data_IF_121249104773
#
_entry.id   IF_121249104773
#
_cell.length_a   1.000
_cell.length_b   1.000
_cell.length_c   1.000
_cell.angle_alpha   90.00
_cell.angle_beta   90.00
_cell.angle_gamma   90.00
#
_symmetry.space_group_name_H-M   'P 1'
#
loop_
_entity.id
_entity.type
_entity.pdbx_description
1 polymer ?
#
# COMPACT_ATOMS: atom_id res chain seq x y z
N UNK A 1 33.56 29.04 8.79
CA UNK A 1 31.71 29.74 8.96
C UNK A 1 31.65 30.04 7.59
N UNK A 2 32.26 30.33 6.22
CA UNK A 2 31.54 30.97 4.69
C UNK A 2 31.65 29.55 4.34
N UNK A 3 32.16 28.27 4.46
CA UNK A 3 31.37 26.86 3.44
C UNK A 3 29.94 26.36 3.75
N UNK A 4 30.06 26.63 5.11
CA UNK A 4 28.41 26.08 5.79
C UNK A 4 27.25 27.07 5.01
N UNK A 5 27.50 27.83 5.05
CA UNK A 5 26.71 28.90 4.04
C UNK A 5 25.99 28.55 2.61
N UNK A 6 27.08 28.59 2.50
CA UNK A 6 27.35 28.14 0.39
C UNK A 6 27.14 27.08 0.29
N UNK A 7 26.79 26.11 1.09
CA UNK A 7 26.15 24.75 0.88
C UNK A 7 24.61 24.73 1.31
N UNK A 8 24.70 25.78 1.93
CA UNK A 8 23.22 25.69 2.73
C UNK A 8 22.13 26.27 1.83
N UNK A 9 23.06 27.03 0.98
CA UNK A 9 22.01 28.25 -0.47
C UNK A 9 22.10 26.99 -1.14
N UNK A 10 23.22 26.50 -1.99
CA UNK A 10 23.12 25.00 -2.82
C UNK A 10 22.07 24.27 -2.91
N UNK A 11 21.79 23.66 -1.41
CA UNK A 11 21.29 23.03 -1.28
C UNK A 11 19.68 23.47 -1.39
N UNK A 12 19.54 24.67 -0.49
CA UNK A 12 18.03 25.40 -0.97
C UNK A 12 17.54 25.73 -2.34
N UNK A 13 18.37 25.73 -3.20
CA UNK A 13 18.57 26.46 -4.84
C UNK A 13 17.65 25.02 -5.70
N UNK A 14 18.39 24.05 -4.82
CA UNK A 14 18.41 22.35 -5.74
C UNK A 14 17.04 22.01 -5.09
N UNK A 15 16.57 21.87 -3.74
CA UNK A 15 15.63 22.01 -3.08
C UNK A 15 14.22 22.60 -3.77
N UNK A 16 14.29 23.98 -3.82
CA UNK A 16 13.35 24.40 -4.85
C UNK A 16 13.07 24.17 -6.01
N UNK A 17 14.38 24.09 -7.05
CA UNK A 17 14.50 23.16 -8.41
C UNK A 17 13.47 22.12 -8.18
N UNK A 18 13.61 21.18 -7.51
CA UNK A 18 13.01 19.61 -7.33
C UNK A 18 11.24 20.01 -7.04
N UNK A 19 11.19 20.97 -6.26
CA UNK A 19 9.89 21.36 -6.01
C UNK A 19 9.02 22.18 -6.54
N UNK A 20 9.60 22.91 -7.35
CA UNK A 20 8.75 23.79 -8.43
C UNK A 20 8.68 22.68 -9.71
N UNK A 21 9.91 21.50 -10.12
CA UNK A 21 9.33 20.45 -11.01
C UNK A 21 8.28 19.43 -10.66
N UNK A 22 8.04 19.30 -9.06
CA UNK A 22 7.25 18.45 -8.67
C UNK A 22 5.40 18.59 -9.01
N UNK A 23 6.02 20.34 -8.37
CA UNK A 23 4.28 20.88 -8.20
C UNK A 23 4.32 21.36 -10.31
N UNK A 24 4.91 21.45 -10.73
CA UNK A 24 4.77 22.03 -12.35
C UNK A 24 3.71 20.06 -13.14
N UNK A 25 4.53 19.56 -12.46
CA UNK A 25 3.83 18.22 -13.17
C UNK A 25 2.47 17.84 -12.81
N UNK A 26 2.04 18.06 -11.17
CA UNK A 26 1.02 17.75 -10.49
C UNK A 26 -0.47 18.93 -11.62
N UNK A 27 0.98 20.19 -11.58
CA UNK A 27 -0.21 21.24 -12.18
C UNK A 27 -0.83 20.71 -13.33
N UNK A 28 0.06 20.38 -14.29
CA UNK A 28 -0.37 19.41 -15.63
C UNK A 28 -1.29 18.94 -15.64
N UNK A 29 -1.04 17.46 -14.99
CA UNK A 29 -2.27 16.96 -14.88
C UNK A 29 -4.11 17.39 -14.38
N UNK A 30 -3.59 18.56 -13.70
CA UNK A 30 -4.78 18.78 -12.78
C UNK A 30 -5.65 19.56 -14.09
N UNK A 31 -4.81 20.30 -14.70
CA UNK A 31 -4.87 21.62 -15.82
C UNK A 31 -5.60 20.71 -17.10
N UNK A 32 -4.91 20.00 -17.84
CA UNK A 32 -5.19 18.68 -18.45
C UNK A 32 -6.62 18.01 -18.27
N UNK A 33 -6.59 17.46 -17.52
CA UNK A 33 -7.66 16.56 -16.37
C UNK A 33 -9.49 17.48 -16.48
N UNK A 34 -8.73 18.48 -16.03
CA UNK A 34 -10.61 19.52 -15.97
C UNK A 34 -11.46 19.21 -16.93
N UNK A 35 -11.03 19.44 -18.52
CA UNK A 35 -11.76 19.41 -19.49
C UNK A 35 -12.56 18.15 -19.45
N UNK A 36 -11.81 16.94 -18.99
CA UNK A 36 -12.58 15.47 -19.34
C UNK A 36 -13.24 15.51 -17.74
N UNK A 37 -13.20 16.25 -16.97
CA UNK A 37 -14.05 15.84 -15.24
C UNK A 37 -15.64 15.37 -16.18
N UNK A 38 -15.93 15.96 -16.64
CA UNK A 38 -17.92 15.84 -16.87
C UNK A 38 -17.91 14.48 -17.25
N UNK A 39 -16.99 14.56 -18.32
CA UNK A 39 -17.03 13.12 -19.27
C UNK A 39 -16.51 11.58 -18.14
N UNK A 40 -15.83 11.53 -17.02
CA UNK A 40 -15.79 10.64 -16.06
C UNK A 40 -16.52 10.78 -15.35
N UNK A 41 -17.36 11.42 -14.76
CA UNK A 41 -18.16 11.05 -13.57
C UNK A 41 -19.56 10.30 -14.41
N UNK A 42 -19.89 10.63 -16.10
CA UNK A 42 -20.78 10.03 -16.61
C UNK A 42 -20.36 8.51 -16.77
N UNK A 43 -18.82 8.28 -17.02
CA UNK A 43 -18.90 6.65 -17.27
C UNK A 43 -19.68 6.02 -16.17
N UNK A 44 -20.13 5.22 -16.35
CA UNK A 44 -21.08 3.98 -15.29
C UNK A 44 -19.38 2.90 -14.79
N UNK A 45 -18.38 3.03 -15.90
CA UNK A 45 -17.03 2.05 -15.62
C UNK A 45 -16.02 2.83 -14.94
N UNK A 46 -16.45 3.74 -14.97
CA UNK A 46 -15.28 4.70 -13.84
C UNK A 46 -15.81 4.71 -12.47
N UNK A 47 -17.14 5.14 -12.46
CA UNK A 47 -17.67 4.88 -11.38
C UNK A 47 -17.69 3.79 -10.33
N UNK A 48 -18.08 2.90 -10.98
CA UNK A 48 -18.23 1.14 -10.55
C UNK A 48 -16.45 1.00 -9.79
N UNK A 49 -15.28 1.92 -11.08
CA UNK A 49 -14.20 1.39 -10.25
C UNK A 49 -14.32 2.22 -9.02
N UNK A 50 -14.11 3.35 -9.10
CA UNK A 50 -14.03 4.51 -7.93
C UNK A 50 -15.03 3.74 -6.36
N UNK A 51 -15.98 3.32 -6.67
CA UNK A 51 -16.52 2.79 -5.73
C UNK A 51 -15.99 1.94 -5.07
N UNK A 52 -15.75 0.78 -5.91
CA UNK A 52 -14.50 -0.59 -5.84
C UNK A 52 -13.37 -0.43 -5.02
N UNK A 53 -12.75 0.48 -5.34
CA UNK A 53 -11.63 1.00 -5.18
C UNK A 53 -11.83 1.51 -3.03
N UNK A 54 -12.60 2.23 -3.22
CA UNK A 54 -13.22 3.17 -1.73
C UNK A 54 -13.62 1.69 -0.89
N UNK A 55 -14.24 1.02 -1.57
CA UNK A 55 -14.96 -0.35 -0.79
C UNK A 55 -13.84 -1.30 -0.40
N UNK A 56 -13.00 -1.80 -1.25
CA UNK A 56 -12.29 -2.76 -1.01
C UNK A 56 -10.83 -1.66 0.14
N UNK A 57 -10.81 -0.48 -0.10
CA UNK A 57 -9.88 -0.23 0.66
C UNK A 57 -10.33 0.11 2.33
N UNK A 58 -10.99 0.00 2.10
CA UNK A 58 -12.14 0.92 3.86
C UNK A 58 -11.69 -0.75 4.21
N UNK A 59 -12.38 -1.33 4.03
CA UNK A 59 -12.40 -3.33 4.27
C UNK A 59 -10.52 -3.34 4.70
N UNK A 60 -10.05 -3.70 3.70
CA UNK A 60 -8.54 -3.71 3.74
C UNK A 60 -7.44 -3.06 4.74
N UNK A 61 -8.25 -1.69 4.96
CA UNK A 61 -7.74 -1.21 6.10
C UNK A 61 -8.31 -1.40 7.23
N UNK A 62 -9.97 -1.76 8.12
CA UNK A 62 -9.92 -2.19 9.19
C UNK A 62 -9.95 -3.52 9.44
N UNK A 63 -9.71 -4.36 8.44
CA UNK A 63 -8.65 -5.42 8.51
C UNK A 63 -7.29 -5.59 9.12
N UNK A 64 -6.72 -4.72 8.47
CA UNK A 64 -4.99 -4.42 8.92
C UNK A 64 -4.74 -3.87 10.19
N UNK A 65 -5.75 -2.92 10.83
CA UNK A 65 -5.72 -1.89 11.72
C UNK A 65 -6.16 -3.68 13.09
N UNK A 66 -7.27 -4.31 12.50
CA UNK A 66 -7.54 -5.10 13.67
C UNK A 66 -6.61 -5.92 13.65
N UNK A 67 -5.71 -6.40 12.87
CA UNK A 67 -4.45 -7.46 12.97
C UNK A 67 -2.91 -6.11 13.31
N UNK A 68 -3.75 -5.54 13.08
CA UNK A 68 -1.87 -5.08 13.60
C UNK A 68 -1.66 -4.04 14.72
N UNK A 69 -2.63 -4.12 15.38
CA UNK A 69 -2.73 -3.52 16.98
C UNK A 69 -2.07 -4.66 17.81
N UNK A 70 -2.82 -6.05 18.05
CA UNK A 70 -2.33 -6.93 18.51
C UNK A 70 -1.01 -7.74 17.98
N UNK A 71 -0.83 -7.85 16.93
CA UNK A 71 0.82 -8.24 16.40
C UNK A 71 1.56 -7.15 16.93
N UNK A 72 1.54 -5.59 16.69
CA UNK A 72 2.61 -4.87 17.30
C UNK A 72 2.65 -4.60 18.69
N UNK A 73 1.70 -5.07 19.29
CA UNK A 73 1.45 -5.25 20.85
C UNK A 73 2.39 -6.02 21.13
N UNK A 74 2.33 -7.35 20.81
CA UNK A 74 2.95 -8.72 20.75
C UNK A 74 4.48 -8.36 20.89
N UNK A 75 4.73 -7.91 19.25
CA UNK A 75 6.14 -7.95 19.04
C UNK A 75 6.71 -6.45 19.92
N UNK A 76 6.23 -5.97 20.42
CA UNK A 76 6.97 -4.59 21.35
C UNK A 76 7.33 -5.57 22.52
N UNK A 77 6.00 -5.86 23.26
CA UNK A 77 6.16 -5.97 25.05
C UNK A 77 7.32 -7.50 25.29
N UNK A 78 6.80 -8.55 24.08
CA UNK A 78 7.41 -9.75 24.66
C UNK A 78 8.91 -9.58 24.12
N UNK A 79 9.94 -9.46 24.83
CA UNK A 79 11.60 -9.89 24.91
C UNK A 79 11.97 -11.47 24.51
N UNK A 80 12.05 -11.68 23.81
CA UNK A 80 12.54 -13.27 22.88
C UNK A 80 13.00 -13.69 22.03
N UNK A 81 13.55 -14.66 21.74
CA UNK A 81 14.39 -14.92 20.41
C UNK A 81 13.27 -15.47 19.44
N UNK A 82 12.08 -15.76 19.53
CA UNK A 82 11.12 -15.86 18.65
C UNK A 82 10.67 -14.73 18.39
N UNK A 83 10.66 -13.46 19.10
CA UNK A 83 9.69 -12.31 18.69
C UNK A 83 10.91 -12.01 17.65
N UNK A 84 11.98 -12.20 17.29
CA UNK A 84 13.18 -11.71 16.78
C UNK A 84 12.88 -12.30 15.06
N UNK A 85 12.64 -13.54 15.14
CA UNK A 85 11.96 -14.35 14.08
C UNK A 85 10.61 -13.72 13.59
N UNK A 86 9.58 -13.94 14.57
CA UNK A 86 8.24 -13.10 14.17
C UNK A 86 8.12 -11.83 13.33
N UNK A 87 9.54 -10.57 14.02
CA UNK A 87 9.12 -9.74 12.82
C UNK A 87 10.20 -9.59 12.06
N UNK A 88 10.98 -10.37 11.67
CA UNK A 88 11.78 -10.44 10.86
C UNK A 88 11.26 -10.88 9.79
N UNK A 89 10.37 -12.23 10.02
CA UNK A 89 9.06 -12.90 8.63
C UNK A 89 7.74 -11.63 8.28
N UNK A 90 7.47 -10.95 9.40
CA UNK A 90 6.46 -9.94 8.99
C UNK A 90 7.32 -9.00 8.30
N UNK A 91 8.37 -8.35 8.46
CA UNK A 91 9.05 -7.58 7.60
C UNK A 91 9.95 -7.63 6.00
N UNK A 92 9.87 -9.21 6.33
CA UNK A 92 10.42 -9.77 4.79
C UNK A 92 9.63 -8.95 3.64
N UNK A 93 8.13 -8.80 3.42
CA UNK A 93 7.16 -8.49 2.20
C UNK A 93 7.64 -7.06 1.77
N UNK A 94 7.99 -6.51 2.61
CA UNK A 94 8.40 -5.07 2.69
C UNK A 94 10.16 -4.97 1.88
N UNK A 95 10.43 -6.05 1.73
CA UNK A 95 11.97 -6.00 1.00
C UNK A 95 11.94 -6.39 -0.36
N UNK A 96 10.56 -6.87 -0.75
CA UNK A 96 9.82 -7.58 -2.19
C UNK A 96 9.48 -6.54 -3.02
N UNK A 97 9.52 -6.45 -4.52
CA UNK A 97 9.02 -5.97 -5.21
C UNK A 97 7.42 -6.24 -5.22
N UNK A 98 6.62 -5.30 -5.53
CA UNK A 98 5.16 -5.19 -5.34
C UNK A 98 4.44 -6.60 -6.23
N UNK A 99 5.36 -6.72 -7.75
CA UNK A 99 4.54 -7.37 -8.43
C UNK A 99 5.22 -8.79 -8.07
N UNK A 100 6.42 -9.16 -7.42
CA UNK A 100 6.70 -10.30 -6.97
C UNK A 100 5.61 -10.85 -5.87
N UNK A 101 5.41 -9.81 -5.11
CA UNK A 101 4.14 -10.09 -3.66
C UNK A 101 3.04 -10.30 -4.68
N UNK A 102 2.72 -9.69 -5.64
CA UNK A 102 1.16 -9.82 -6.35
C UNK A 102 1.24 -11.50 -7.36
N UNK A 103 2.21 -11.62 -7.82
CA UNK A 103 2.46 -12.80 -8.63
C UNK A 103 2.81 -13.76 -7.64
N UNK A 104 3.25 -14.05 -6.45
CA UNK A 104 3.14 -15.07 -4.97
C UNK A 104 1.76 -14.99 -4.43
N UNK A 105 0.73 -14.23 -5.14
CA UNK A 105 -0.47 -14.61 -4.50
C UNK A 105 -1.09 -15.05 -5.56
N UNK A 106 -0.81 -14.75 -6.69
CA UNK A 106 -1.80 -15.13 -7.74
C UNK A 106 -1.33 -17.00 -7.82
N UNK A 107 -0.17 -17.24 -7.28
CA UNK A 107 0.62 -18.62 -7.86
C UNK A 107 -0.12 -19.10 -6.68
N UNK A 108 -0.05 -18.99 -5.22
CA UNK A 108 -1.19 -19.33 -4.21
C UNK A 108 -2.31 -19.84 -4.58
N UNK A 109 -2.91 -18.73 -4.61
CA UNK A 109 -4.78 -19.03 -5.19
C UNK A 109 -5.35 -19.52 -6.37
N UNK A 110 -3.96 -19.83 -7.31
CA UNK A 110 -4.23 -20.19 -8.72
C UNK A 110 -3.60 -22.24 -8.05
N UNK A 111 -3.04 -22.43 -7.32
CA UNK A 111 -3.35 -23.94 -6.71
C UNK A 111 -4.01 -24.88 -6.40
N UNK A 112 -4.00 -25.64 -5.71
CA UNK A 112 -5.11 -26.32 -5.16
C UNK A 112 -5.80 -26.26 -4.05
N UNK A 113 -4.95 -25.18 -3.09
CA UNK A 113 -5.37 -24.66 -2.33
C UNK A 113 -6.58 -23.21 -2.62
N UNK A 114 -6.51 -22.79 -3.62
CA UNK A 114 -7.50 -21.66 -4.26
C UNK A 114 -8.38 -22.28 -5.04
N UNK A 115 -8.06 -23.28 -5.12
CA UNK A 115 -9.28 -24.40 -5.86
C UNK A 115 -10.01 -25.05 -4.89
N UNK A 116 -9.83 -25.41 -3.49
CA UNK A 116 -10.47 -25.66 -2.24
C UNK A 116 -11.26 -24.32 -1.71
N UNK A 117 -10.60 -23.30 -1.57
CA UNK A 117 -11.47 -22.09 -1.48
C UNK A 117 -12.17 -21.65 -2.29
N UNK A 118 -12.18 -21.66 -3.85
CA UNK A 118 -13.59 -21.78 -4.84
C UNK A 118 -14.44 -22.63 -4.22
N UNK A 119 -14.48 -24.17 -4.19
CA UNK A 119 -15.38 -24.82 -4.12
C UNK A 119 -15.91 -24.33 -2.60
N UNK A 120 -15.51 -23.91 -1.91
CA UNK A 120 -16.28 -23.35 -0.23
C UNK A 120 -16.85 -21.89 -0.88
N UNK A 121 -17.00 -21.69 -1.90
CA UNK A 121 -17.56 -20.23 -2.62
C UNK A 121 -16.76 -18.97 -2.39
N UNK A 122 -15.47 -19.20 -2.01
CA UNK A 122 -14.52 -17.90 -1.72
C UNK A 122 -13.52 -17.66 -3.61
N UNK A 123 -14.03 -17.33 -4.26
CA UNK A 123 -13.46 -17.16 -5.60
C UNK A 123 -12.54 -15.63 -4.91
N UNK A 124 -11.04 -16.27 -5.19
CA UNK A 124 -9.79 -14.86 -4.85
C UNK A 124 -9.42 -14.09 -5.92
N UNK A 125 -9.07 -15.27 -7.42
CA UNK A 125 -8.69 -14.92 -8.09
C UNK A 125 -9.14 -14.09 -9.19
N UNK A 126 -9.08 -12.54 -9.54
CA UNK A 126 -9.62 -12.11 -10.29
C UNK A 126 -11.23 -11.64 -9.80
N UNK A 127 -11.41 -11.46 -8.35
CA UNK A 127 -12.37 -10.97 -7.60
C UNK A 127 -11.94 -10.05 -6.77
N UNK A 128 -13.29 -9.13 -5.96
CA UNK A 128 -12.93 -7.96 -5.37
C UNK A 128 -12.40 -8.70 -3.60
N UNK A 129 -12.95 -9.78 -3.39
CA UNK A 129 -12.36 -10.31 -2.31
C UNK A 129 -10.42 -10.19 -2.56
N UNK A 130 -10.02 -10.72 -3.75
CA UNK A 130 -8.78 -11.07 -4.10
C UNK A 130 -8.06 -9.56 -4.01
N UNK A 131 -8.39 -8.58 -4.35
CA UNK A 131 -8.24 -7.56 -4.33
C UNK A 131 -8.02 -6.79 -3.01
N UNK A 132 -8.58 -7.05 -1.93
CA UNK A 132 -8.96 -7.19 -0.47
C UNK A 132 -7.67 -7.54 0.32
N UNK A 133 -7.72 -8.91 -0.08
CA UNK A 133 -6.43 -9.65 0.42
C UNK A 133 -5.17 -9.03 -0.02
N UNK A 134 -5.16 -8.89 -1.55
CA UNK A 134 -3.82 -8.21 -1.90
C UNK A 134 -3.52 -6.86 -1.14
N UNK A 135 -4.58 -5.87 -0.52
CA UNK A 135 -4.27 -5.06 0.66
C UNK A 135 -4.08 -5.50 1.13
N UNK A 136 -4.46 -5.85 2.05
CA UNK A 136 -4.26 -6.58 3.57
C UNK A 136 -2.70 -7.03 3.65
N UNK A 137 -2.50 -7.89 2.47
CA UNK A 137 -1.21 -8.82 2.57
C UNK A 137 -0.04 -7.56 2.39
N UNK A 138 -0.17 -6.77 1.34
CA UNK A 138 1.03 -5.55 1.28
C UNK A 138 1.10 -4.73 1.75
N UNK A 139 -0.51 -4.30 2.79
CA UNK A 139 -0.29 -2.75 3.87
C UNK A 139 -0.21 -3.52 5.25
N UNK A 140 -0.39 -4.76 5.61
CA UNK A 140 -0.55 -5.24 7.24
C UNK A 140 1.54 -4.86 7.53
N UNK A 141 2.20 -5.27 7.01
CA UNK A 141 3.49 -4.69 7.53
C UNK A 141 3.88 -3.35 7.98
N UNK A 142 3.05 -2.59 7.09
CA UNK A 142 3.48 -1.36 6.67
C UNK A 142 2.61 -0.42 8.29
N UNK A 143 1.61 -1.43 8.25
CA UNK A 143 0.72 -0.81 9.65
C UNK A 143 0.96 -1.49 11.16
N UNK A 144 1.50 -2.81 10.90
CA UNK A 144 2.50 -3.00 12.21
C UNK A 144 4.05 -2.14 12.15
N UNK A 145 4.37 -1.69 11.37
CA UNK A 145 5.54 -1.11 11.52
C UNK A 145 5.46 0.77 12.70
N UNK A 146 4.07 1.30 11.61
CA UNK A 146 4.01 2.16 12.25
C UNK A 146 3.44 2.24 13.24
N UNK A 147 2.56 1.37 13.76
CA UNK A 147 2.12 1.12 15.32
C UNK A 147 3.10 1.28 16.15
N UNK A 148 4.23 0.27 15.96
CA UNK A 148 5.20 0.15 16.86
C UNK A 148 5.96 1.02 16.92
N UNK A 149 5.77 2.09 16.29
CA UNK A 149 6.98 3.44 16.26
C UNK A 149 6.27 4.55 16.85
N UNK A 150 5.03 4.33 16.56
CA UNK A 150 3.80 5.56 17.85
C UNK A 150 4.34 5.39 19.15
#
# INVERSE_FOLDING_TARGET
>A
MKKKSIFEFISYIITLIVVVFMSWIILTIIIKGIPYFSEVFKSKEIQFSIKLSLFATTISTLICMLLAIPTAYTITRKHGKLNKYMKVIIELPLCLPYLVLGLSLLIIFSSPIGKALKELGFKVVYSQVGIIIAQVFVNLPYSIRFIRTA
#
